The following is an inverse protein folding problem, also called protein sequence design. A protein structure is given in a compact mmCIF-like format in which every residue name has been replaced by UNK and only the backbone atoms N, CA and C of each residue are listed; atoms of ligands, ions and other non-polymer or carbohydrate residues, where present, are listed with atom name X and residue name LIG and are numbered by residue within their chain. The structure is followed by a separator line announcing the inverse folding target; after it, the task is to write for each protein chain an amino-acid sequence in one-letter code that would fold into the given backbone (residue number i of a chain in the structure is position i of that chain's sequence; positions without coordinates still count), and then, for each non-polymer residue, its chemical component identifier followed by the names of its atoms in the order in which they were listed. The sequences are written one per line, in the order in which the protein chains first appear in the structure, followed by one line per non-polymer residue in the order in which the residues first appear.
data_IF_632021051127
#
_entry.id   IF_632021051127
#
_cell.length_a   1.000
_cell.length_b   1.000
_cell.length_c   1.000
_cell.angle_alpha   90.00
_cell.angle_beta   90.00
_cell.angle_gamma   90.00
#
_symmetry.space_group_name_H-M   'P 1'
#
loop_
_entity.id
_entity.type
_entity.pdbx_description
1 polymer ?
#
# COMPACT_ATOMS: atom_id res chain seq x y z
N UNK A 1 -0.54 4.99 0.73
CA UNK A 1 0.23 4.42 1.61
C UNK A 1 0.12 5.10 3.45
N UNK A 2 0.19 6.50 3.49
CA UNK A 2 -0.73 6.86 5.02
C UNK A 2 -1.81 6.88 5.06
N UNK A 3 -3.23 6.23 4.25
CA UNK A 3 -4.29 5.39 4.05
C UNK A 3 -4.28 4.63 5.10
N UNK A 4 -3.27 3.77 4.39
CA UNK A 4 -3.50 2.38 4.79
C UNK A 4 -2.30 2.16 6.64
N UNK A 5 -1.71 2.81 6.40
CA UNK A 5 -1.16 3.18 8.00
C UNK A 5 -2.24 3.43 9.25
N UNK A 6 -2.88 3.95 9.12
CA UNK A 6 -4.17 4.79 9.40
C UNK A 6 -5.38 3.59 9.48
N UNK A 7 -5.51 2.53 8.42
CA UNK A 7 -6.03 1.78 8.58
C UNK A 7 -5.86 0.52 9.66
N UNK A 8 -4.31 -0.03 9.92
CA UNK A 8 -4.20 -0.78 10.09
C UNK A 8 -3.81 -0.46 11.83
N UNK A 9 -3.39 0.66 12.09
CA UNK A 9 -3.62 1.24 13.52
C UNK A 9 -5.10 1.45 14.48
N UNK A 10 -6.08 1.50 13.25
CA UNK A 10 -7.52 1.86 13.30
C UNK A 10 -7.86 0.14 13.88
N UNK A 11 -7.39 -0.56 13.16
CA UNK A 11 -7.43 -2.18 13.40
C UNK A 11 -7.18 -2.79 14.51
N UNK A 12 -5.32 -2.09 14.53
CA UNK A 12 -5.36 -2.30 16.46
C UNK A 12 -6.18 -2.12 17.68
N UNK A 13 -6.51 -0.54 17.15
CA UNK A 13 -7.54 -0.11 18.39
C UNK A 13 -8.30 -0.78 18.56
N UNK A 14 -9.57 -1.34 16.97
CA UNK A 14 -10.41 -2.07 17.76
C UNK A 14 -10.20 -3.63 18.09
N UNK A 15 -9.10 -3.99 17.72
CA UNK A 15 -8.86 -5.38 18.37
C UNK A 15 -8.62 -4.95 19.92
N UNK A 16 -7.74 -4.55 20.50
CA UNK A 16 -7.54 -3.71 21.91
C UNK A 16 -8.96 -3.44 22.69
N UNK A 17 -9.96 -3.06 21.92
CA UNK A 17 -11.10 -2.87 22.61
C UNK A 17 -12.12 -4.48 22.89
N UNK A 18 -11.75 -5.23 21.80
CA UNK A 18 -12.88 -6.64 21.49
C UNK A 18 -12.17 -7.69 22.23
N UNK A 19 -11.00 -7.42 22.89
CA UNK A 19 -10.12 -8.09 23.51
C UNK A 19 -9.95 -9.99 22.64
N UNK A 20 -10.09 -9.37 20.79
CA UNK A 20 -10.04 -10.62 20.34
C UNK A 20 -8.15 -10.68 19.69
N UNK A 21 -7.74 -9.78 20.22
CA UNK A 21 -6.26 -9.53 19.84
C UNK A 21 -5.37 -10.69 19.37
N UNK A 22 -5.89 -11.85 19.04
CA UNK A 22 -4.95 -13.03 18.38
C UNK A 22 -5.10 -13.70 16.78
N UNK A 23 -6.42 -13.40 16.65
CA UNK A 23 -6.72 -13.60 15.62
C UNK A 23 -6.29 -13.72 13.92
N UNK A 24 -6.09 -12.55 13.75
CA UNK A 24 -5.63 -11.76 12.27
C UNK A 24 -3.70 -12.50 12.33
N UNK A 25 -3.34 -13.02 13.05
CA UNK A 25 -2.00 -12.97 13.11
C UNK A 25 -1.86 -14.48 13.46
N UNK A 26 -1.85 -15.17 11.95
CA UNK A 26 -1.52 -16.38 11.73
C UNK A 26 -0.10 -16.89 11.88
N UNK A 27 -0.01 -18.05 12.24
CA UNK A 27 1.34 -18.93 12.76
C UNK A 27 2.43 -17.88 12.83
N UNK A 28 2.89 -16.88 11.44
CA UNK A 28 4.36 -16.34 11.64
C UNK A 28 4.17 -15.02 11.55
N UNK A 29 3.45 -14.63 12.55
CA UNK A 29 3.04 -13.17 12.49
C UNK A 29 4.73 -12.18 12.39
N UNK A 30 5.82 -12.26 12.56
CA UNK A 30 7.55 -11.55 12.86
C UNK A 30 7.55 -11.62 11.12
N UNK A 31 7.30 -12.42 10.45
CA UNK A 31 7.67 -12.98 9.05
C UNK A 31 6.48 -11.70 8.39
N UNK A 32 5.23 -11.87 8.33
CA UNK A 32 4.12 -10.98 7.73
C UNK A 32 4.57 -9.28 8.24
N UNK A 33 4.95 -8.88 9.38
CA UNK A 33 4.87 -7.35 9.89
C UNK A 33 6.54 -7.09 8.92
N UNK A 34 7.92 -8.28 8.85
CA UNK A 34 8.88 -8.13 8.05
C UNK A 34 8.74 -7.89 6.98
N UNK A 35 7.35 -8.31 5.81
CA UNK A 35 7.16 -8.01 4.51
C UNK A 35 6.70 -6.80 4.50
N UNK A 36 5.67 -6.67 5.30
CA UNK A 36 5.14 -5.12 5.69
C UNK A 36 5.46 -4.05 5.54
N UNK A 37 6.41 -4.31 6.53
CA UNK A 37 7.35 -2.88 6.71
C UNK A 37 8.79 -2.49 5.65
N UNK A 38 8.70 -3.71 4.76
CA UNK A 38 9.59 -3.78 3.47
C UNK A 38 8.34 -2.61 2.61
N UNK A 39 7.37 -2.80 1.97
CA UNK A 39 6.38 -2.69 1.31
C UNK A 39 6.05 -1.01 1.55
N UNK A 40 5.60 -0.54 3.27
CA UNK A 40 5.42 0.68 3.25
C UNK A 40 6.69 1.64 3.24
N UNK A 41 7.78 1.08 2.89
CA UNK A 41 9.08 1.80 2.54
C UNK A 41 9.35 1.81 1.15
N UNK A 42 7.82 1.71 0.00
CA UNK A 42 8.12 1.79 -1.21
C UNK A 42 7.96 2.98 -1.63
N UNK A 43 6.79 4.10 -0.87
CA UNK A 43 6.64 5.11 -1.30
C UNK A 43 7.78 6.13 -0.97
N UNK A 44 8.46 6.24 -0.13
CA UNK A 44 9.52 7.13 0.61
C UNK A 44 10.97 6.83 -0.15
N UNK A 45 10.60 5.54 -1.32
CA UNK A 45 12.00 5.08 -2.01
C UNK A 45 11.48 5.91 -3.63
N UNK A 46 10.42 5.73 -3.87
CA UNK A 46 9.54 6.09 -4.83
C UNK A 46 10.04 7.90 -5.33
N UNK A 47 9.69 8.71 -4.13
CA UNK A 47 10.24 10.18 -3.98
C UNK A 47 11.64 10.24 -4.33
N UNK A 48 12.66 9.34 -3.68
CA UNK A 48 13.84 9.32 -3.74
C UNK A 48 14.51 9.08 -5.64
N UNK A 49 13.44 8.22 -5.78
CA UNK A 49 13.90 7.69 -7.65
C UNK A 49 13.00 8.84 -8.16
N UNK A 50 12.33 9.22 -8.14
CA UNK A 50 11.15 10.70 -9.08
C UNK A 50 12.51 11.95 -9.54
N UNK A 51 13.71 11.66 -8.34
CA UNK A 51 14.61 13.29 -8.55
C UNK A 51 15.59 12.42 -8.90
N UNK A 52 15.96 11.35 -9.00
CA UNK A 52 17.40 10.72 -9.45
C UNK A 52 17.38 10.02 -11.06
N UNK A 53 16.06 9.19 -11.24
CA UNK A 53 16.60 8.52 -12.23
C UNK A 53 15.52 9.04 -13.62
N UNK A 54 16.02 8.60 -14.94
CA UNK A 54 16.00 9.03 -15.82
C UNK A 54 14.19 8.98 -16.07
N UNK A 55 13.09 9.82 -17.10
CA UNK A 55 12.03 9.32 -17.18
C UNK A 55 11.61 8.37 -17.49
N UNK A 56 12.10 7.30 -18.27
CA UNK A 56 11.56 6.08 -18.46
C UNK A 56 11.63 4.93 -17.62
N UNK A 57 12.65 4.86 -16.81
CA UNK A 57 12.59 4.32 -15.93
C UNK A 57 11.67 4.50 -14.74
N UNK A 58 11.69 5.83 -13.95
CA UNK A 58 10.94 6.27 -13.10
C UNK A 58 9.15 5.94 -13.69
N UNK A 59 8.91 5.72 -15.08
CA UNK A 59 7.78 5.46 -15.41
C UNK A 59 7.55 4.12 -14.76
N UNK A 60 8.21 3.34 -15.36
CA UNK A 60 8.31 2.01 -15.08
C UNK A 60 8.06 1.67 -13.75
N UNK A 61 8.86 2.22 -12.93
CA UNK A 61 9.62 1.76 -11.16
C UNK A 61 7.84 2.16 -10.71
N UNK A 62 6.98 3.28 -10.87
CA UNK A 62 6.21 3.86 -10.48
C UNK A 62 4.66 2.86 -10.74
N UNK A 63 5.14 2.70 -12.42
CA UNK A 63 3.77 0.95 -11.84
C UNK A 63 3.82 0.09 -11.88
N UNK A 64 4.49 -0.51 -11.31
CA UNK A 64 5.40 -1.49 -10.65
C UNK A 64 5.07 -1.69 -9.71
N UNK A 65 5.34 -0.69 -8.47
CA UNK A 65 5.08 -0.11 -7.00
C UNK A 65 3.67 0.21 -7.19
N UNK A 66 3.18 0.51 -7.61
CA UNK A 66 1.50 0.82 -7.63
C UNK A 66 0.57 -0.47 -7.77
N UNK A 67 1.37 -1.47 -8.66
CA UNK A 67 0.50 -2.74 -8.70
C UNK A 67 1.25 -3.44 -7.99
N UNK A 68 2.70 -3.86 -7.17
CA UNK A 68 2.92 -4.14 -5.72
C UNK A 68 2.07 -4.23 -4.59
N UNK A 69 1.99 -2.60 -4.45
CA UNK A 69 0.90 -2.01 -3.72
C UNK A 69 -0.44 -2.45 -3.62
N UNK A 70 -1.16 -2.79 -4.99
CA UNK A 70 -2.44 -3.06 -4.88
C UNK A 70 -2.58 -4.56 -4.55
N UNK A 71 -1.76 -5.26 -5.02
CA UNK A 71 -1.64 -6.78 -5.08
C UNK A 71 -1.51 -6.82 -2.81
N UNK A 72 -0.99 -6.23 -2.38
CA UNK A 72 -0.70 -5.84 -0.96
C UNK A 72 -1.98 -5.37 -0.21
N UNK A 73 -2.65 -4.33 -0.49
CA UNK A 73 -4.02 -3.96 0.08
C UNK A 73 -4.95 -5.22 -0.16
N UNK A 74 -5.30 -5.61 -1.21
CA UNK A 74 -6.15 -6.76 -1.59
C UNK A 74 -5.65 -8.19 -0.82
N UNK A 75 -4.64 -8.47 -0.82
CA UNK A 75 -4.12 -9.47 0.04
C UNK A 75 -4.08 -9.24 1.40
N UNK A 76 -3.55 -8.35 2.15
CA UNK A 76 -3.49 -7.99 3.26
C UNK A 76 -4.84 -7.37 4.22
N UNK A 77 -5.98 -7.01 3.35
CA UNK A 77 -6.96 -6.91 4.25
C UNK A 77 -7.40 -7.43 4.99
N UNK A 78 -7.80 -6.71 6.41
CA UNK A 78 -9.09 -6.90 6.92
C UNK A 78 -10.34 -6.40 6.47
N UNK A 79 -11.32 -7.46 6.54
CA UNK A 79 -13.01 -7.14 6.59
C UNK A 79 -13.80 -6.17 7.16
N UNK A 80 -12.60 -5.76 8.24
CA UNK A 80 -13.46 -4.59 9.20
C UNK A 80 -13.84 -3.39 8.03
N UNK A 81 -14.82 -2.40 8.56
CA UNK A 81 -15.62 -1.09 7.94
C UNK A 81 -15.01 -0.59 7.61
N UNK A 82 -14.06 0.04 8.35
CA UNK A 82 -12.87 1.05 8.45
C UNK A 82 -11.95 0.96 7.43
N UNK A 83 -11.37 -0.44 7.45
CA UNK A 83 -10.19 -0.72 6.49
C UNK A 83 -11.17 -0.57 5.06
N UNK A 84 -11.98 -1.41 4.76
CA UNK A 84 -13.05 -1.47 3.69
C UNK A 84 -13.05 0.48 2.98
N UNK A 85 -13.12 0.87 3.37
CA UNK A 85 -13.13 2.73 3.40
C UNK A 85 -11.70 3.17 3.14
N UNK A 86 -10.54 2.78 3.66
CA UNK A 86 -9.35 3.19 3.34
C UNK A 86 -8.80 2.48 2.48
N UNK A 87 -9.13 1.25 2.07
CA UNK A 87 -8.70 0.08 1.50
C UNK A 87 -9.10 0.68 -0.31
N UNK A 88 -10.32 0.74 -0.30
CA UNK A 88 -10.82 1.45 -1.63
C UNK A 88 -10.56 2.83 -1.97
N UNK A 89 -10.39 3.94 -0.98
CA UNK A 89 -9.59 5.06 -1.42
C UNK A 89 -8.27 4.45 -1.99
N UNK A 90 -7.50 3.80 -1.48
CA UNK A 90 -5.87 3.83 -1.57
C UNK A 90 -6.03 2.59 -3.02
N UNK A 91 -7.03 1.74 -3.17
CA UNK A 91 -6.84 1.13 -4.94
C UNK A 91 -7.47 2.50 -5.72
N UNK A 92 -8.28 2.97 -5.43
CA UNK A 92 -8.50 4.39 -6.29
C UNK A 92 -7.57 5.33 -6.41
N UNK A 93 -6.99 5.58 -5.74
CA UNK A 93 -5.06 6.25 -6.00
C UNK A 93 -4.46 5.14 -6.56
N UNK A 94 -4.09 4.01 -6.43
CA UNK A 94 -3.32 3.24 -6.92
C UNK A 94 -3.73 3.55 -8.62
N UNK A 95 -4.77 3.29 -8.64
CA UNK A 95 -5.44 3.09 -10.16
C UNK A 95 -5.17 4.18 -10.64
N UNK A 96 -5.54 5.82 -10.29
CA UNK A 96 -4.84 7.15 -10.43
C UNK A 96 -3.78 7.30 -10.81
N UNK A 97 -2.71 6.42 -10.14
CA UNK A 97 -1.21 6.54 -9.91
C UNK A 97 -0.82 5.97 -11.79
N UNK A 98 -1.32 4.68 -11.73
CA UNK A 98 -1.34 3.88 -12.98
C UNK A 98 -1.50 4.78 -14.22
N UNK A 99 -3.10 5.40 -14.43
CA UNK A 99 -3.35 6.00 -15.26
C UNK A 99 -2.45 7.34 -15.74
N UNK A 100 -2.31 7.87 -14.57
CA UNK A 100 -1.36 8.61 -15.27
C UNK A 100 0.00 8.67 -15.38
N UNK A 101 0.89 7.52 -14.90
CA UNK A 101 2.17 7.12 -15.36
C UNK A 101 2.06 6.71 -17.24
N UNK A 102 0.54 6.01 -17.28
CA UNK A 102 0.26 5.36 -18.46
C UNK A 102 0.54 6.70 -19.64
N UNK A 103 -0.66 7.85 -19.04
CA UNK A 103 -0.72 8.83 -19.91
C UNK A 103 0.04 9.72 -20.07
N UNK A 104 1.35 9.77 -19.34
CA UNK A 104 2.31 10.46 -19.39
C UNK A 104 3.20 10.05 -20.60
N UNK A 105 3.33 9.34 -21.19
CA UNK A 105 3.48 8.72 -22.35
C UNK A 105 3.16 9.24 -23.81
N UNK A 106 2.28 10.39 -23.15
CA UNK A 106 1.38 10.73 -24.80
C UNK A 106 2.19 12.20 -25.08
N UNK A 107 2.84 12.60 -24.66
CA UNK A 107 3.90 13.95 -24.94
C UNK A 107 5.29 14.09 -25.35
N UNK A 108 4.84 14.00 -26.38
CA UNK A 108 6.29 13.75 -27.96
C UNK A 108 7.62 13.48 -26.72
#
# INVERSE_FOLDING_TARGET
MLNLIFADILSIMVQLIDQSALEIMGDDVRLTMAIAAVITNIPILMIYFSRVLPYRINRLLNIIAAILTLIFVIGGGSTLPHYLICASIEVMLLLFIIYSAYQWSSTK
#
